data_IF_370853493416
#
_entry.id   IF_370853493416
#
_cell.length_a   1.000
_cell.length_b   1.000
_cell.length_c   1.000
_cell.angle_alpha   90.00
_cell.angle_beta   90.00
_cell.angle_gamma   90.00
#
_symmetry.space_group_name_H-M   'P 1'
#
loop_
_entity.id
_entity.type
_entity.pdbx_description
1 polymer ?
#
# COMPACT_ATOMS: atom_id res chain seq x y z
N UNK A 1 -10.01 -20.70 9.24
CA UNK A 1 -8.79 -20.03 10.08
C UNK A 1 -8.94 -19.00 9.02
N UNK A 2 -9.18 -17.24 9.26
CA UNK A 2 -9.33 -16.87 8.22
C UNK A 2 -7.99 -15.44 8.48
N UNK A 3 -6.86 -16.28 8.62
CA UNK A 3 -5.78 -15.87 8.57
C UNK A 3 -4.95 -15.16 7.71
N UNK A 4 -4.99 -14.76 7.05
CA UNK A 4 -4.32 -13.76 5.53
C UNK A 4 -4.86 -12.90 5.26
N UNK A 5 -5.18 -11.76 6.29
CA UNK A 5 -5.87 -10.59 6.35
C UNK A 5 -5.55 -9.69 7.56
N UNK A 6 -5.17 -10.49 8.74
CA UNK A 6 -4.97 -10.33 9.73
C UNK A 6 -3.83 -8.79 10.00
N UNK A 7 -2.72 -8.28 9.67
CA UNK A 7 -1.53 -7.48 9.73
C UNK A 7 -1.71 -6.85 8.30
N UNK A 8 -2.88 -6.67 7.35
CA UNK A 8 -2.93 -5.77 6.37
C UNK A 8 -3.30 -4.18 6.86
N UNK A 9 -2.22 -3.14 6.46
CA UNK A 9 -2.09 -2.07 6.91
C UNK A 9 -2.52 -1.08 5.08
N UNK A 10 -3.63 0.06 5.53
CA UNK A 10 -3.49 0.78 4.35
C UNK A 10 -3.41 2.34 4.56
N UNK A 11 -2.62 2.62 3.91
CA UNK A 11 -1.76 3.86 4.12
C UNK A 11 -2.55 4.91 2.67
N UNK A 12 -2.83 5.93 2.97
CA UNK A 12 -3.48 7.13 2.40
C UNK A 12 -2.63 8.23 2.28
N UNK A 13 -2.59 9.05 1.83
CA UNK A 13 -1.97 10.34 1.72
C UNK A 13 -0.94 10.39 1.26
N UNK A 14 -0.60 9.60 0.58
CA UNK A 14 1.22 9.67 0.36
C UNK A 14 1.27 10.26 -0.55
N UNK A 15 2.80 10.91 -0.60
CA UNK A 15 3.06 12.06 -1.82
C UNK A 15 3.34 11.44 -2.89
N UNK A 16 3.14 11.93 -3.93
CA UNK A 16 3.60 11.32 -5.17
C UNK A 16 4.92 11.13 -5.63
N UNK A 17 5.90 11.54 -4.94
CA UNK A 17 6.89 10.71 -4.64
C UNK A 17 7.11 9.94 -3.96
N UNK A 18 6.44 9.25 -3.14
CA UNK A 18 6.45 8.12 -2.11
C UNK A 18 6.28 6.91 -2.90
N UNK A 19 7.71 5.93 -2.68
CA UNK A 19 7.56 4.64 -3.45
C UNK A 19 7.80 3.73 -2.41
N UNK A 20 7.40 2.42 -3.00
CA UNK A 20 7.84 1.05 -2.51
C UNK A 20 8.19 0.78 -1.44
N UNK A 21 10.40 1.03 -1.69
CA UNK A 21 10.89 1.14 -0.88
C UNK A 21 10.97 2.14 0.55
N UNK A 22 10.47 3.31 0.47
CA UNK A 22 10.19 4.66 1.36
C UNK A 22 9.32 3.45 2.44
N UNK A 23 8.20 3.16 2.01
CA UNK A 23 7.08 2.14 2.28
C UNK A 23 7.55 1.11 3.37
N UNK A 24 8.51 0.32 2.77
CA UNK A 24 9.04 -0.54 3.42
C UNK A 24 10.18 0.32 4.30
N UNK A 25 10.73 0.65 4.40
CA UNK A 25 11.65 1.45 4.64
C UNK A 25 11.38 1.60 6.33
N UNK A 26 10.04 2.77 5.80
CA UNK A 26 9.48 3.26 6.96
C UNK A 26 8.70 2.26 8.18
N UNK A 27 8.14 1.04 7.48
CA UNK A 27 7.41 0.13 8.37
C UNK A 27 8.35 -0.50 9.15
N UNK A 28 9.36 -1.09 8.74
CA UNK A 28 10.63 -1.96 9.36
C UNK A 28 10.96 -1.55 10.21
N UNK A 29 10.23 -0.50 10.99
CA UNK A 29 10.75 0.15 12.63
C UNK A 29 9.95 -0.47 13.12
N UNK A 30 8.75 -1.23 12.66
CA UNK A 30 7.16 -1.78 13.61
C UNK A 30 7.13 -3.34 13.52
N UNK A 31 8.11 -3.66 12.51
CA UNK A 31 8.32 -5.33 12.31
C UNK A 31 8.84 -6.03 11.10
N UNK A 32 8.84 -6.79 11.12
CA UNK A 32 9.22 -7.43 9.56
C UNK A 32 7.89 -6.99 8.45
N UNK A 33 8.63 -6.49 6.77
CA UNK A 33 7.59 -6.25 6.43
C UNK A 33 7.75 -7.31 5.54
N UNK A 34 6.72 -7.85 5.19
CA UNK A 34 6.54 -8.86 4.07
C UNK A 34 6.27 -8.76 2.84
N UNK A 35 5.20 -7.64 2.40
CA UNK A 35 5.26 -7.03 1.40
C UNK A 35 4.68 -5.62 1.39
N UNK A 36 5.08 -4.99 0.70
CA UNK A 36 4.95 -3.16 0.46
C UNK A 36 4.20 -2.52 -0.94
N UNK A 37 3.39 -2.53 -1.21
CA UNK A 37 3.17 -1.80 -2.89
C UNK A 37 2.38 -0.57 -2.73
N UNK A 38 2.54 0.38 -3.29
CA UNK A 38 2.24 1.51 -3.32
C UNK A 38 1.54 1.67 -4.61
N UNK A 39 0.11 1.80 -4.53
CA UNK A 39 -1.12 1.35 -5.48
C UNK A 39 -1.62 3.35 -5.65
N UNK A 40 -1.46 3.11 -7.13
CA UNK A 40 -1.80 5.05 -7.73
C UNK A 40 -3.33 4.38 -7.97
N UNK A 41 -4.03 4.74 -7.79
CA UNK A 41 -5.44 5.06 -8.20
C UNK A 41 -5.91 5.94 -9.08
N UNK A 42 -5.76 5.33 -10.40
CA UNK A 42 -5.89 5.71 -11.31
C UNK A 42 -7.19 5.46 -12.17
N UNK A 43 -8.03 4.76 -11.52
CA UNK A 43 -9.51 4.65 -12.23
C UNK A 43 -10.14 5.68 -12.32
N UNK A 44 -10.18 6.28 -13.74
CA UNK A 44 -11.14 7.08 -14.64
C UNK A 44 -11.34 6.16 -15.68
N UNK A 45 -12.25 5.09 -15.08
CA UNK A 45 -13.12 4.32 -16.82
C UNK A 45 -14.04 4.94 -16.38
N UNK A 46 -14.60 6.31 -16.85
CA UNK A 46 -16.13 6.70 -16.87
C UNK A 46 -16.89 5.58 -17.95
N UNK A 47 -18.11 5.18 -16.89
CA UNK A 47 -18.57 4.09 -17.32
C UNK A 47 -19.98 4.15 -18.12
N UNK A 48 -19.44 4.58 -19.34
CA UNK A 48 -20.23 5.29 -20.41
C UNK A 48 -19.43 4.78 -22.32
N UNK A 49 -19.28 3.95 -22.23
CA UNK A 49 -19.33 3.36 -23.83
C UNK A 49 -19.80 1.59 -23.68
#
# INVERSE_FOLDING_TARGET
MSAEVEYRCFVGGLAWATGDAELERTFSQFGEVIDSKVRYTRDRTPGWF
#
